data_IF_122571300755
#
_entry.id   IF_122571300755
#
_cell.length_a   1.000
_cell.length_b   1.000
_cell.length_c   1.000
_cell.angle_alpha   90.00
_cell.angle_beta   90.00
_cell.angle_gamma   90.00
#
_symmetry.space_group_name_H-M   'P 1'
#
loop_
_entity.id
_entity.type
_entity.pdbx_description
1 polymer ?
#
# COMPACT_ATOMS: atom_id res chain seq x y z
N UNK A 1 19.54 16.18 -14.23
CA UNK A 1 18.28 15.79 -14.43
C UNK A 1 17.46 14.78 -13.50
N UNK A 2 16.89 14.76 -13.25
CA UNK A 2 15.98 14.29 -12.01
C UNK A 2 15.00 13.42 -12.87
N UNK A 3 14.97 11.89 -12.93
CA UNK A 3 14.82 10.95 -13.64
C UNK A 3 12.91 10.42 -13.13
N UNK A 4 13.29 10.59 -11.96
CA UNK A 4 12.21 9.69 -11.36
C UNK A 4 12.00 10.57 -9.62
N UNK A 5 11.06 10.95 -9.45
CA UNK A 5 10.84 11.78 -7.46
C UNK A 5 10.02 10.75 -6.72
N UNK A 6 10.16 10.03 -5.84
CA UNK A 6 9.26 8.78 -5.14
C UNK A 6 9.59 9.27 -3.41
N UNK A 7 8.20 9.30 -3.15
CA UNK A 7 8.71 9.25 -1.95
C UNK A 7 7.54 8.00 -1.39
N UNK A 8 8.06 7.53 0.03
CA UNK A 8 8.34 6.40 0.29
C UNK A 8 8.15 6.00 2.08
N UNK A 9 7.99 5.03 2.46
CA UNK A 9 8.06 4.68 3.75
C UNK A 9 6.76 4.19 4.57
N UNK A 10 6.74 3.91 5.92
CA UNK A 10 6.07 3.49 6.78
C UNK A 10 5.57 5.36 7.16
N UNK A 11 4.02 5.29 7.21
CA UNK A 11 3.59 6.52 7.31
C UNK A 11 2.62 6.41 8.26
N UNK A 12 2.80 5.30 8.58
CA UNK A 12 1.73 5.09 10.26
C UNK A 12 0.19 5.62 10.25
N UNK A 13 -0.53 5.85 8.99
CA UNK A 13 -1.80 5.66 8.88
C UNK A 13 -2.36 5.08 7.59
N UNK A 14 -3.37 4.56 7.40
CA UNK A 14 -4.24 3.92 6.32
C UNK A 14 -5.22 4.30 5.32
N UNK A 15 -5.63 3.69 4.68
CA UNK A 15 -6.37 4.41 3.42
C UNK A 15 -8.07 4.18 3.45
N UNK A 16 -8.22 3.44 4.99
CA UNK A 16 -9.47 2.95 5.05
C UNK A 16 -10.04 3.08 6.78
N UNK A 17 -9.17 3.18 7.21
CA UNK A 17 -9.83 3.61 8.87
C UNK A 17 -10.26 4.86 8.89
N UNK A 18 -11.58 5.07 9.32
CA UNK A 18 -12.29 6.47 9.94
C UNK A 18 -11.61 7.45 10.65
N UNK A 19 -10.97 6.76 11.38
CA UNK A 19 -9.68 7.40 12.38
C UNK A 19 -8.51 8.27 11.10
N UNK A 20 -8.17 7.74 10.32
CA UNK A 20 -7.08 8.27 9.86
C UNK A 20 -7.53 9.55 8.28
N UNK A 21 -8.88 9.90 8.74
CA UNK A 21 -9.36 10.66 7.08
C UNK A 21 -9.02 12.01 7.09
N UNK A 22 -7.64 12.26 7.87
CA UNK A 22 -7.30 13.84 7.90
C UNK A 22 -5.96 13.42 6.65
N UNK A 23 -5.47 12.51 7.31
CA UNK A 23 -3.97 12.10 6.63
C UNK A 23 -4.38 11.82 5.02
N UNK A 24 -5.72 10.80 5.08
CA UNK A 24 -6.37 10.37 3.73
C UNK A 24 -6.37 11.34 2.85
N UNK A 25 -7.01 12.06 3.25
CA UNK A 25 -7.35 13.64 2.40
C UNK A 25 -5.47 15.04 2.22
N UNK A 26 -4.85 14.03 3.02
CA UNK A 26 -3.51 15.36 2.77
C UNK A 26 -3.25 15.49 1.07
N UNK A 27 -2.78 16.58 0.82
CA UNK A 27 -2.43 17.36 -0.74
C UNK A 27 -1.59 16.89 -1.34
N UNK A 28 -0.58 15.88 0.16
CA UNK A 28 0.80 15.05 -0.77
C UNK A 28 0.32 14.11 -1.65
N UNK A 29 -0.91 13.49 -1.65
CA UNK A 29 -1.96 12.94 -2.95
C UNK A 29 -2.59 13.22 -4.13
N UNK A 30 -1.66 14.47 -4.08
CA UNK A 30 -2.27 15.63 -5.43
C UNK A 30 -0.86 15.74 -6.40
N UNK A 31 0.12 15.65 -5.54
CA UNK A 31 1.38 15.97 -5.70
C UNK A 31 2.15 14.32 -6.21
N UNK A 32 1.93 13.37 -5.39
CA UNK A 32 2.75 12.13 -5.46
C UNK A 32 1.20 11.01 -5.82
N UNK A 33 1.49 11.00 -6.85
CA UNK A 33 1.04 9.24 -7.34
C UNK A 33 0.58 8.32 -6.16
N UNK A 34 -0.07 7.91 -5.76
CA UNK A 34 -0.17 6.09 -4.99
C UNK A 34 -0.72 5.59 -5.66
N UNK A 35 -0.47 4.48 -6.68
CA UNK A 35 -0.46 2.87 -7.46
C UNK A 35 -1.98 2.71 -6.85
N UNK A 36 -1.88 2.07 -5.15
CA UNK A 36 -2.64 1.74 -4.51
C UNK A 36 -4.30 1.94 -4.36
N UNK A 37 -3.94 3.57 -4.45
CA UNK A 37 -4.97 4.35 -4.13
C UNK A 37 -6.10 4.57 -5.14
N UNK A 38 -7.58 4.47 -4.85
CA UNK A 38 -8.48 5.08 -5.84
C UNK A 38 -9.19 6.29 -5.63
N UNK A 39 -9.09 6.65 -4.05
CA UNK A 39 -9.15 7.88 -3.76
C UNK A 39 -9.15 7.83 -2.37
N UNK A 40 -9.50 9.16 -1.63
CA UNK A 40 -9.49 9.46 -0.13
C UNK A 40 -10.37 8.42 0.96
N UNK A 41 -9.68 7.13 1.54
CA UNK A 41 -10.57 6.19 2.25
C UNK A 41 -10.61 5.26 1.31
N UNK A 42 -10.19 4.98 0.35
CA UNK A 42 -10.88 4.15 -1.01
C UNK A 42 -9.47 3.52 -1.33
N UNK A 43 -9.46 2.32 -1.65
CA UNK A 43 -8.12 1.47 -2.03
C UNK A 43 -8.73 0.62 -3.34
N UNK A 44 -7.74 0.58 -4.01
CA UNK A 44 -7.78 -0.19 -5.08
C UNK A 44 -8.53 -1.98 -5.18
N UNK A 45 -9.32 -2.72 -5.69
CA UNK A 45 -9.45 -4.10 -5.67
C UNK A 45 -8.35 -5.25 -5.06
N UNK A 46 -7.18 -4.89 -5.61
CA UNK A 46 -6.16 -5.95 -5.49
C UNK A 46 -4.82 -5.45 -4.22
N UNK A 47 -5.92 -4.35 -3.75
CA UNK A 47 -4.98 -3.72 -2.47
C UNK A 47 -5.32 -4.28 -1.35
N UNK A 48 -3.90 -4.74 -0.58
CA UNK A 48 -4.07 -5.72 0.64
C UNK A 48 -2.96 -4.49 1.56
N UNK A 49 -3.32 -4.95 3.12
CA UNK A 49 -2.71 -4.63 4.28
C UNK A 49 -1.42 -4.90 4.12
N UNK A 50 -0.49 -4.05 4.73
CA UNK A 50 0.80 -4.34 4.97
C UNK A 50 1.15 -4.33 6.30
N UNK A 51 0.56 -3.89 7.39
CA UNK A 51 1.06 -4.52 8.69
C UNK A 51 0.12 -5.46 8.70
N UNK A 52 0.97 -6.72 9.35
CA UNK A 52 1.01 -7.79 10.21
C UNK A 52 0.64 -7.51 11.63
N UNK A 53 -0.97 -8.78 11.72
CA UNK A 53 -1.30 -8.32 13.11
C UNK A 53 0.16 -9.64 13.98
N UNK A 54 0.83 -8.98 14.86
CA UNK A 54 2.10 -8.65 15.88
C UNK A 54 1.99 -10.10 16.46
N UNK A 55 0.90 -10.48 17.22
CA UNK A 55 0.81 -11.57 17.74
C UNK A 55 0.62 -12.83 17.14
N UNK A 56 0.50 -12.69 15.61
CA UNK A 56 0.90 -13.75 15.03
C UNK A 56 2.10 -14.28 14.13
N UNK A 57 2.24 -13.63 14.00
CA UNK A 57 4.22 -13.57 13.22
C UNK A 57 5.05 -15.02 12.76
N UNK A 58 4.88 -15.71 14.02
CA UNK A 58 5.61 -16.90 14.08
C UNK A 58 4.60 -17.81 13.97
N UNK A 59 3.01 -17.95 13.69
CA UNK A 59 1.95 -18.84 13.44
C UNK A 59 2.50 -19.75 11.93
N UNK A 60 2.28 -21.30 11.69
CA UNK A 60 2.50 -21.89 10.10
C UNK A 60 2.36 -21.02 9.58
N UNK A 61 1.31 -20.26 9.02
CA UNK A 61 0.55 -20.11 7.98
C UNK A 61 1.02 -18.13 7.66
N UNK A 62 1.87 -17.77 8.21
CA UNK A 62 2.73 -16.63 7.88
C UNK A 62 4.31 -16.56 8.42
N UNK A 63 4.77 -17.58 9.00
CA UNK A 63 6.16 -17.44 9.04
C UNK A 63 7.30 -17.41 8.25
N UNK A 64 6.77 -18.32 6.79
CA UNK A 64 7.86 -18.65 5.74
C UNK A 64 7.34 -17.80 4.84
N UNK A 65 8.01 -17.65 3.87
CA UNK A 65 8.11 -16.70 2.60
C UNK A 65 6.67 -17.50 1.55
N UNK A 66 6.70 -18.77 1.65
CA UNK A 66 5.46 -19.31 0.85
C UNK A 66 4.49 -19.14 1.42
N UNK A 67 4.38 -19.77 2.80
CA UNK A 67 3.06 -19.68 3.53
C UNK A 67 2.70 -18.04 3.75
N UNK A 68 3.11 -17.42 3.99
CA UNK A 68 2.81 -15.28 3.89
C UNK A 68 2.34 -15.24 2.42
N UNK A 69 2.64 -15.66 1.43
CA UNK A 69 1.97 -15.65 0.17
C UNK A 69 0.57 -16.23 -0.08
N UNK A 70 0.70 -17.22 0.16
CA UNK A 70 -1.01 -18.00 0.39
C UNK A 70 -1.93 -17.46 1.66
N UNK A 71 -1.54 -16.82 2.51
CA UNK A 71 -2.18 -16.32 3.20
C UNK A 71 -2.70 -14.64 2.71
N UNK A 72 -1.49 -14.08 2.38
CA UNK A 72 -1.97 -12.65 1.52
C UNK A 72 -2.63 -13.27 0.35
N UNK A 73 -3.05 -13.62 -0.51
CA UNK A 73 -3.27 -14.21 -1.71
C UNK A 73 -5.00 -14.76 -1.24
N UNK A 74 -5.63 -14.79 -0.21
CA UNK A 74 -6.59 -15.30 0.49
C UNK A 74 -7.16 -14.58 1.46
N UNK A 75 -8.75 -13.74 0.98
CA UNK A 75 -8.93 -12.87 2.47
C UNK A 75 -9.75 -13.22 3.11
N UNK A 76 -9.59 -14.64 3.57
CA UNK A 76 -10.38 -14.89 4.63
C UNK A 76 -9.11 -15.06 5.86
N UNK A 77 -7.67 -15.52 5.21
CA UNK A 77 -6.79 -15.88 5.86
C UNK A 77 -6.32 -14.09 6.25
N UNK A 78 -6.47 -13.52 5.46
CA UNK A 78 -6.23 -11.95 5.74
C UNK A 78 -6.38 -11.34 6.42
N UNK A 79 -7.63 -11.69 7.14
CA UNK A 79 -8.74 -11.37 8.20
C UNK A 79 -8.36 -11.89 9.34
N UNK A 80 -7.11 -12.97 9.51
CA UNK A 80 -6.91 -13.53 10.46
C UNK A 80 -5.43 -12.44 11.16
N UNK A 81 -4.62 -12.26 9.52
CA UNK A 81 -3.16 -11.89 9.92
C UNK A 81 -2.69 -10.78 9.61
N UNK A 82 -3.39 -10.15 9.34
CA UNK A 82 -3.56 -8.28 8.22
C UNK A 82 -4.13 -7.73 9.72
N UNK A 83 -3.65 -6.61 10.40
CA UNK A 83 -4.40 -5.76 11.38
C UNK A 83 -5.11 -4.77 10.84
N UNK A 84 -6.48 -5.18 11.57
CA UNK A 84 -7.72 -4.43 10.82
C UNK A 84 -7.60 -3.25 10.89
N UNK A 85 -8.57 -2.27 9.88
CA UNK A 85 -9.12 -0.88 10.49
C UNK A 85 -9.03 -0.22 11.67
N UNK A 86 -8.63 0.89 12.07
CA UNK A 86 -8.47 1.63 13.37
C UNK A 86 -10.18 2.39 13.59
N UNK A 87 -11.26 2.08 14.46
CA UNK A 87 -12.28 2.39 14.64
C UNK A 87 -12.02 3.49 15.21
N UNK A 88 -13.17 4.56 15.02
CA UNK A 88 -12.77 6.05 15.93
C UNK A 88 -13.86 5.58 17.05
N UNK A 89 -12.88 6.10 18.64
CA UNK A 89 -13.73 5.91 19.90
C UNK A 89 -15.03 6.06 19.62
N UNK A 90 -16.03 5.01 20.37
CA UNK A 90 -17.42 4.88 20.55
C UNK A 90 -18.35 4.85 18.85
N UNK A 91 -17.25 4.65 18.20
CA UNK A 91 -18.01 4.76 16.66
C UNK A 91 -18.00 2.87 16.39
N UNK A 92 -19.08 2.12 16.04
CA UNK A 92 -19.01 0.70 15.78
C UNK A 92 -18.13 1.19 14.13
N UNK A 93 -17.19 0.20 14.15
CA UNK A 93 -16.93 0.25 12.50
C UNK A 93 -17.31 -0.94 11.69
N UNK A 94 -18.43 -0.06 10.58
CA UNK A 94 -18.22 -1.28 9.84
C UNK A 94 -18.05 -1.75 8.42
N UNK A 95 -17.28 -2.38 8.35
CA UNK A 95 -16.15 -2.66 7.56
C UNK A 95 -15.93 -3.98 6.84
N UNK A 96 -15.70 -4.30 5.41
CA UNK A 96 -15.64 -3.35 4.66
C UNK A 96 -17.04 -2.55 4.67
N UNK A 97 -17.24 -1.44 3.68
CA UNK A 97 -18.56 -1.58 3.28
C UNK A 97 -18.73 -2.50 1.89
N UNK A 98 -20.48 -2.16 1.90
CA UNK A 98 -21.11 -3.04 0.78
C UNK A 98 -20.09 -2.99 -0.28
N UNK A 99 -20.01 -4.37 -1.03
CA UNK A 99 -19.78 -4.47 -2.25
C UNK A 99 -17.85 -3.95 -2.47
N UNK A 100 -17.61 -3.34 -1.38
CA UNK A 100 -15.84 -3.52 -1.11
C UNK A 100 -15.29 -4.73 -0.21
N UNK A 101 -14.03 -5.01 -1.24
CA UNK A 101 -12.94 -5.97 -0.87
C UNK A 101 -12.48 -5.89 1.17
N UNK A 102 -12.64 -6.87 1.75
CA UNK A 102 -11.08 -6.48 2.81
C UNK A 102 -10.22 -6.74 2.83
N UNK A 103 -9.32 -5.35 2.79
CA UNK A 103 -8.00 -4.90 2.65
C UNK A 103 -7.35 -5.27 3.98
N UNK A 104 -7.61 -4.43 4.80
CA UNK A 104 -7.09 -4.31 6.27
C UNK A 104 -5.53 -3.16 6.21
N UNK A 105 -4.82 -2.80 7.13
CA UNK A 105 -4.36 -1.86 6.72
C UNK A 105 -2.77 -1.65 6.65
N UNK A 106 -3.00 -1.14 5.35
CA UNK A 106 -2.03 -0.85 4.47
C UNK A 106 -0.92 0.93 4.83
N UNK A 107 -0.34 0.23 5.74
CA UNK A 107 0.50 2.00 6.07
C UNK A 107 1.85 2.24 5.75
N UNK A 108 2.36 1.27 4.85
CA UNK A 108 3.71 0.99 4.07
C UNK A 108 3.11 1.84 2.64
N UNK A 109 3.89 3.23 2.07
CA UNK A 109 3.79 3.43 0.92
C UNK A 109 4.36 3.85 0.14
N UNK A 110 4.19 3.69 -1.39
CA UNK A 110 5.18 4.06 -2.68
C UNK A 110 4.61 5.05 -3.08
N UNK A 111 4.98 5.74 -3.55
CA UNK A 111 4.19 7.20 -4.10
C UNK A 111 5.35 7.65 -4.62
N UNK A 112 4.44 7.89 -6.24
CA UNK A 112 5.70 8.96 -7.34
C UNK A 112 5.00 9.89 -7.86
N UNK A 113 6.22 10.83 -8.75
CA UNK A 113 5.52 11.67 -9.20
C UNK A 113 5.47 11.57 -10.92
N UNK A 114 4.43 11.49 -11.77
CA UNK A 114 4.54 11.76 -12.75
C UNK A 114 5.19 12.49 -13.79
N UNK A 115 4.88 13.70 -13.38
CA UNK A 115 5.76 14.69 -13.98
C UNK A 115 7.17 15.08 -13.45
N UNK A 116 8.15 14.77 -13.82
CA UNK A 116 9.06 13.99 -13.13
C UNK A 116 9.79 16.06 -13.15
N UNK A 117 10.63 16.35 -12.89
CA UNK A 117 11.31 17.52 -13.05
C UNK A 117 11.84 18.40 -14.22
N UNK A 118 11.45 17.71 -15.20
CA UNK A 118 11.64 17.66 -16.45
C UNK A 118 10.29 17.65 -17.52
N UNK A 119 9.96 18.74 -17.94
CA UNK A 119 9.18 18.83 -18.83
C UNK A 119 9.05 18.13 -20.54
N UNK A 120 10.16 16.49 -20.32
CA UNK A 120 10.92 16.07 -21.82
C UNK A 120 10.31 14.57 -20.98
N UNK A 121 9.74 14.31 -20.01
CA UNK A 121 10.11 12.34 -19.57
C UNK A 121 8.78 12.04 -19.21
N UNK A 122 8.49 10.91 -19.32
CA UNK A 122 7.35 10.27 -19.02
C UNK A 122 7.75 8.95 -18.02
N UNK A 123 7.29 9.12 -16.64
CA UNK A 123 7.32 8.07 -15.94
C UNK A 123 6.28 7.23 -15.69
N UNK A 124 6.24 6.05 -15.87
CA UNK A 124 4.97 5.13 -16.03
C UNK A 124 5.44 3.98 -14.86
N UNK A 125 4.39 3.23 -14.32
CA UNK A 125 4.64 2.01 -12.81
C UNK A 125 4.54 0.70 -14.25
N UNK A 126 5.35 0.29 -13.96
CA UNK A 126 5.08 -1.42 -14.55
C UNK A 126 4.93 -2.44 -13.57
N UNK A 127 5.28 -2.55 -12.61
CA UNK A 127 5.28 -3.66 -11.50
C UNK A 127 4.82 -2.59 -10.47
N UNK A 128 4.19 -3.34 -9.37
CA UNK A 128 3.98 -3.28 -8.07
C UNK A 128 3.87 -4.51 -7.13
N UNK A 129 4.35 -4.64 -6.12
CA UNK A 129 4.69 -6.20 -5.68
C UNK A 129 4.75 -6.43 -4.20
N UNK A 130 4.04 -6.96 -3.28
CA UNK A 130 4.32 -7.17 -2.30
C UNK A 130 5.15 -8.51 -1.67
N UNK A 131 6.10 -8.09 -0.99
CA UNK A 131 7.49 -9.04 -0.56
C UNK A 131 7.06 -9.84 0.71
N UNK A 132 7.28 -10.97 0.54
CA UNK A 132 6.71 -11.70 1.71
C UNK A 132 8.02 -12.55 2.46
N UNK A 133 9.60 -12.18 1.87
CA UNK A 133 10.54 -12.37 2.17
C UNK A 133 11.38 -12.81 3.37
N UNK A 134 10.41 -11.43 4.08
CA UNK A 134 10.81 -11.27 5.21
C UNK A 134 9.83 -11.60 6.31
N UNK A 135 9.00 -12.96 5.99
CA UNK A 135 8.35 -13.68 7.08
C UNK A 135 8.88 -13.88 8.05
N UNK A 136 8.30 -13.47 9.20
CA UNK A 136 8.83 -13.98 10.31
C UNK A 136 9.84 -13.29 11.20
N UNK A 137 10.16 -12.17 10.71
CA UNK A 137 11.62 -11.34 10.74
C UNK A 137 11.17 -9.81 10.93
N UNK A 138 9.39 -9.60 10.02
CA UNK A 138 9.25 -8.21 10.69
C UNK A 138 7.36 -8.10 10.17
N UNK A 139 6.57 -7.15 10.92
CA UNK A 139 5.48 -7.38 10.91
C UNK A 139 5.13 -6.38 10.13
N UNK A 140 6.04 -5.55 9.08
CA UNK A 140 5.68 -5.21 8.00
C UNK A 140 6.02 -6.02 6.58
N UNK A 141 5.08 -6.32 5.76
CA UNK A 141 5.08 -6.57 4.48
C UNK A 141 5.83 -5.59 3.53
N UNK A 142 7.15 -5.55 3.15
CA UNK A 142 7.76 -4.93 2.36
C UNK A 142 7.20 -4.62 0.72
N UNK A 143 7.03 -3.09 0.44
CA UNK A 143 6.55 -3.26 -1.09
C UNK A 143 7.19 -2.96 -1.94
N UNK A 144 7.69 -2.97 -3.15
CA UNK A 144 8.59 -2.95 -4.15
C UNK A 144 7.31 -2.31 -5.55
N UNK A 145 8.13 -1.44 -6.45
CA UNK A 145 7.68 -1.08 -7.49
C UNK A 145 8.39 -0.72 -8.57
N UNK A 146 8.07 -1.13 -10.26
CA UNK A 146 9.19 -0.86 -11.13
C UNK A 146 8.83 0.35 -11.63
N UNK A 147 9.57 1.01 -12.50
CA UNK A 147 9.36 2.61 -12.80
C UNK A 147 9.87 2.30 -14.17
N UNK A 148 9.31 2.78 -15.17
CA UNK A 148 9.64 2.88 -16.57
C UNK A 148 9.79 4.21 -16.58
N UNK A 149 10.86 4.70 -17.21
CA UNK A 149 11.37 6.01 -17.70
C UNK A 149 11.90 6.12 -18.94
N UNK A 150 11.17 7.17 -19.50
CA UNK A 150 11.46 7.85 -21.02
C UNK A 150 11.54 9.17 -21.46
N UNK A 151 12.63 9.35 -22.08
CA UNK A 151 12.57 11.08 -22.28
C UNK A 151 12.10 11.01 -23.95
N UNK A 152 11.87 11.94 -24.64
CA UNK A 152 11.26 12.52 -25.72
C UNK A 152 12.63 12.58 -26.54
N UNK A 153 12.61 12.07 -27.88
CA UNK A 153 14.21 11.70 -28.68
C UNK A 153 14.01 13.07 -29.73
N UNK A 154 13.50 14.22 -29.00
CA UNK A 154 13.28 15.70 -29.66
C UNK A 154 14.61 16.57 -29.41
N UNK A 155 15.98 15.92 -28.54
CA UNK A 155 16.65 16.92 -27.84
C UNK A 155 17.97 16.03 -27.65
N UNK A 156 18.51 14.90 -28.18
CA UNK A 156 20.00 14.51 -28.05
C UNK A 156 20.47 15.06 -29.00
#
# INVERSE_FOLDING_TARGET
MVMFDVLCGDFNFDNCSPDDRLEQSHSVFEEYIDPCRAGAGREKPWVIGTLLEQPTLYDENIRTPDSLQRTLETEELRKDYISPPVPVEGVPLVYPEPDQSWTGRRIDYLLYRESSVSSHGKTELEEFTYVTQLAGLTDHVPLAFRLSVSLDSQHM
#
